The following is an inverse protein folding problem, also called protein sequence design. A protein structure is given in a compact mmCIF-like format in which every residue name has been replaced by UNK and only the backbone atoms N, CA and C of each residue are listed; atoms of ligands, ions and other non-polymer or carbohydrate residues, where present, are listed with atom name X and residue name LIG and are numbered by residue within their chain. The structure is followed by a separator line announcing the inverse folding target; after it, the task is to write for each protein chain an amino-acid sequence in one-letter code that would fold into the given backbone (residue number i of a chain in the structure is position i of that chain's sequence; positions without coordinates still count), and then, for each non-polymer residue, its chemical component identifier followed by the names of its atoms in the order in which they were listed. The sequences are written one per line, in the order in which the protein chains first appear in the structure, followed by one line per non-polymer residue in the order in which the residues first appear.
data_IF_562812132405
#
_entry.id   IF_562812132405
#
_cell.length_a   1.000
_cell.length_b   1.000
_cell.length_c   1.000
_cell.angle_alpha   90.00
_cell.angle_beta   90.00
_cell.angle_gamma   90.00
#
_symmetry.space_group_name_H-M   'P 1'
#
loop_
_entity.id
_entity.type
_entity.pdbx_description
1 polymer ?
#
# COMPACT_ATOMS: atom_id res chain seq x y z
N UNK A 1 -10.95 12.60 18.04
CA UNK A 1 -10.07 12.71 16.94
C UNK A 1 -9.27 11.66 16.54
N UNK A 2 -9.09 11.08 15.51
CA UNK A 2 -7.93 9.87 14.96
C UNK A 2 -6.86 10.55 14.34
N UNK A 3 -6.11 10.43 15.64
CA UNK A 3 -4.45 10.74 14.69
C UNK A 3 -3.83 10.46 13.45
N UNK A 4 -4.96 10.36 12.39
CA UNK A 4 -4.24 9.80 11.31
C UNK A 4 -4.73 10.88 9.63
N UNK A 5 -4.21 10.57 9.23
CA UNK A 5 -4.17 11.53 7.28
C UNK A 5 -3.81 10.64 6.54
N UNK A 6 -4.72 10.89 5.34
CA UNK A 6 -4.73 10.35 4.08
C UNK A 6 -3.43 11.34 3.42
N UNK A 7 -2.87 10.84 2.56
CA UNK A 7 -1.72 11.39 2.05
C UNK A 7 -1.59 10.52 0.82
N UNK A 8 -1.36 11.89 -0.24
CA UNK A 8 -0.77 11.68 -2.21
C UNK A 8 0.54 11.89 -1.97
N UNK A 9 1.08 11.52 -2.51
CA UNK A 9 2.69 11.60 -2.80
C UNK A 9 3.32 11.66 -4.46
N UNK A 10 3.47 11.87 -4.88
CA UNK A 10 4.01 12.03 -6.30
C UNK A 10 5.89 12.15 -6.43
N UNK A 11 6.16 11.24 -6.09
CA UNK A 11 7.31 10.45 -5.99
C UNK A 11 8.76 11.06 -7.74
N UNK A 12 9.02 12.12 -7.67
CA UNK A 12 10.23 12.71 -8.50
C UNK A 12 11.07 11.72 -8.39
N UNK A 13 11.46 10.98 -8.05
CA UNK A 13 12.90 9.96 -7.76
C UNK A 13 12.02 8.19 -7.22
N UNK A 14 13.18 7.21 -7.96
CA UNK A 14 12.62 5.99 -7.07
C UNK A 14 13.67 5.18 -6.37
N UNK A 15 14.29 5.75 -5.20
CA UNK A 15 14.92 5.58 -4.54
C UNK A 15 14.62 4.95 -3.81
N UNK A 16 15.39 3.45 -3.17
CA UNK A 16 14.98 2.44 -2.08
C UNK A 16 14.01 3.17 -0.94
N UNK A 17 12.79 3.06 -0.44
CA UNK A 17 12.14 3.27 0.64
C UNK A 17 12.23 4.47 0.60
N UNK A 18 11.96 5.49 -0.18
CA UNK A 18 12.05 6.53 -0.30
C UNK A 18 11.02 7.17 0.45
N UNK A 19 9.28 7.25 -0.10
CA UNK A 19 8.31 7.81 0.52
C UNK A 19 8.35 7.32 2.08
N UNK A 20 8.53 6.03 2.53
CA UNK A 20 8.67 5.75 3.74
C UNK A 20 9.41 6.30 4.93
N UNK A 21 10.96 6.23 4.30
CA UNK A 21 11.90 7.63 5.35
C UNK A 21 11.35 8.74 5.51
N UNK A 22 10.92 9.15 4.01
CA UNK A 22 10.49 10.32 4.18
C UNK A 22 9.48 11.32 4.82
N UNK A 23 8.41 10.42 5.36
CA UNK A 23 6.96 10.39 6.01
C UNK A 23 7.26 9.89 7.32
N UNK A 24 8.47 9.04 7.25
CA UNK A 24 9.10 8.81 9.09
C UNK A 24 10.12 9.67 9.68
N UNK A 25 10.71 10.09 8.91
CA UNK A 25 12.18 10.71 9.12
C UNK A 25 11.47 12.49 8.99
N UNK A 26 11.34 12.69 7.95
CA UNK A 26 11.39 13.83 7.86
C UNK A 26 10.27 14.89 8.39
N UNK A 27 8.93 14.22 8.12
CA UNK A 27 7.43 14.80 8.35
C UNK A 27 6.96 14.22 9.80
N UNK A 28 7.80 13.13 10.30
CA UNK A 28 7.69 12.84 11.54
C UNK A 28 6.15 12.13 12.08
N UNK A 29 5.84 11.56 10.61
CA UNK A 29 4.58 11.02 10.20
C UNK A 29 4.83 9.41 9.98
N UNK A 30 4.81 8.82 10.36
CA UNK A 30 5.34 7.62 9.54
C UNK A 30 3.73 6.87 9.29
N UNK A 31 4.61 5.83 8.34
CA UNK A 31 3.26 5.43 7.19
C UNK A 31 2.74 4.60 8.34
N UNK A 32 1.45 3.72 8.41
CA UNK A 32 0.80 2.86 9.38
C UNK A 32 0.85 1.46 8.55
N UNK A 33 1.30 0.77 9.20
CA UNK A 33 2.03 -0.68 9.05
C UNK A 33 3.49 -0.67 8.66
N UNK A 34 4.49 -0.10 8.92
CA UNK A 34 5.43 0.48 8.61
C UNK A 34 6.69 -0.22 9.76
N UNK A 35 6.26 -1.19 10.25
CA UNK A 35 6.95 -1.64 11.31
C UNK A 35 8.67 -1.29 11.29
N UNK A 36 9.25 -1.04 10.49
CA UNK A 36 10.84 -0.55 9.65
C UNK A 36 11.18 0.59 10.19
N UNK A 37 10.33 1.87 9.69
CA UNK A 37 10.66 3.60 9.97
C UNK A 37 10.02 3.77 11.12
N UNK A 38 8.55 3.10 11.05
CA UNK A 38 7.35 3.77 12.28
C UNK A 38 7.37 3.24 13.49
N UNK A 39 8.84 2.59 14.10
CA UNK A 39 8.78 2.07 15.46
C UNK A 39 8.84 3.43 16.58
N UNK A 40 9.33 3.86 16.35
CA UNK A 40 9.17 5.31 17.40
C UNK A 40 8.44 5.80 17.25
N UNK A 41 7.27 6.30 16.47
CA UNK A 41 5.53 6.36 16.46
C UNK A 41 5.10 5.11 16.82
N UNK A 42 4.93 3.73 16.75
CA UNK A 42 4.72 2.72 17.11
C UNK A 42 4.74 2.18 18.49
N UNK A 43 5.67 2.73 19.04
CA UNK A 43 6.53 2.81 20.55
C UNK A 43 5.06 3.26 21.59
N UNK A 44 5.04 4.47 21.31
CA UNK A 44 4.02 5.69 21.63
C UNK A 44 2.26 5.08 21.71
N UNK A 45 2.14 4.55 20.78
CA UNK A 45 0.73 4.10 20.36
C UNK A 45 0.64 2.66 21.41
N UNK A 46 1.81 1.98 22.12
CA UNK A 46 1.70 0.86 23.06
C UNK A 46 1.51 -0.23 22.55
N UNK A 47 1.54 -0.57 21.06
CA UNK A 47 1.68 -1.47 19.46
C UNK A 47 3.17 -2.09 19.74
N UNK A 48 2.76 -3.27 20.55
CA UNK A 48 4.01 -4.13 20.94
C UNK A 48 5.22 -4.49 20.06
N UNK A 49 6.63 -4.12 20.55
CA UNK A 49 7.66 -4.85 19.71
C UNK A 49 7.44 -6.14 18.65
N UNK A 50 8.15 -6.28 17.83
CA UNK A 50 8.21 -7.54 17.06
C UNK A 50 8.82 -8.64 17.69
N UNK A 51 9.24 -9.08 18.64
CA UNK A 51 9.52 -10.23 18.86
C UNK A 51 9.10 -11.32 18.28
N UNK A 52 9.77 -12.01 17.15
CA UNK A 52 9.81 -13.17 16.47
C UNK A 52 8.63 -13.79 15.87
N UNK A 53 8.41 -14.28 14.76
CA UNK A 53 7.67 -15.46 14.67
C UNK A 53 7.34 -16.73 15.00
N UNK A 54 6.34 -16.64 16.23
CA UNK A 54 6.08 -17.59 17.24
C UNK A 54 4.78 -18.44 17.27
N UNK A 55 4.80 -18.89 16.18
CA UNK A 55 3.67 -19.95 16.27
C UNK A 55 3.27 -20.43 17.72
N UNK A 56 1.94 -20.16 18.08
CA UNK A 56 1.44 -20.38 19.14
C UNK A 56 0.05 -19.49 19.43
N UNK A 57 -1.08 -19.76 18.74
CA UNK A 57 -2.57 -19.66 19.98
C UNK A 57 -3.31 -20.05 19.25
N UNK A 58 -3.38 -21.49 19.97
CA UNK A 58 -5.48 -22.28 20.03
C UNK A 58 -6.27 -20.85 20.45
N UNK A 59 -6.82 -20.37 19.68
CA UNK A 59 -7.59 -19.80 20.11
C UNK A 59 -8.75 -19.12 18.90
N UNK A 60 -10.28 -19.04 18.71
CA UNK A 60 -11.34 -19.69 17.93
C UNK A 60 -11.31 -18.03 17.09
N UNK A 61 -10.82 -18.29 16.17
CA UNK A 61 -11.13 -17.54 14.59
C UNK A 61 -11.91 -17.93 14.17
N UNK A 62 -13.16 -16.50 14.11
CA UNK A 62 -14.37 -16.53 12.60
C UNK A 62 -13.35 -16.49 11.78
N UNK A 63 -13.07 -17.67 10.80
CA UNK A 63 -12.80 -18.63 9.88
C UNK A 63 -13.09 -17.16 8.38
N UNK A 64 -11.63 -16.42 9.00
CA UNK A 64 -11.08 -15.51 7.92
C UNK A 64 -10.91 -16.50 6.66
N UNK A 65 -11.13 -16.50 5.39
CA UNK A 65 -10.68 -17.41 4.43
C UNK A 65 -9.31 -17.16 3.67
N UNK A 66 -8.51 -17.67 4.35
CA UNK A 66 -7.09 -18.25 4.04
C UNK A 66 -7.20 -18.67 2.48
N UNK A 67 -6.60 -17.26 1.58
CA UNK A 67 -6.15 -18.13 0.80
C UNK A 67 -4.99 -19.18 0.60
N UNK A 68 -4.98 -19.53 -0.67
CA UNK A 68 -3.84 -20.33 -0.90
C UNK A 68 -2.14 -19.01 -0.74
N UNK A 69 -1.73 -19.42 -0.46
CA UNK A 69 0.10 -19.17 0.05
C UNK A 69 -0.33 -18.27 1.72
N UNK A 70 -0.84 -18.49 2.09
CA UNK A 70 -0.85 -17.89 4.01
C UNK A 70 -1.33 -16.10 3.78
N UNK A 71 -2.01 -16.14 2.72
CA UNK A 71 -2.89 -14.52 2.47
C UNK A 71 -4.06 -14.82 3.71
N UNK A 72 -3.54 -13.60 4.54
CA UNK A 72 -5.71 -13.51 5.16
C UNK A 72 -5.61 -12.26 3.84
N UNK A 73 -6.72 -12.14 3.61
CA UNK A 73 -7.30 -10.95 2.87
C UNK A 73 -8.06 -10.17 3.51
N UNK A 74 -8.32 -10.49 4.53
CA UNK A 74 -9.46 -9.80 5.48
C UNK A 74 -8.64 -8.91 6.58
N UNK A 75 -7.53 -9.12 7.08
CA UNK A 75 -6.63 -8.59 7.74
C UNK A 75 -5.66 -7.72 7.41
N UNK A 76 -5.19 -6.72 8.30
CA UNK A 76 -4.15 -5.69 8.40
C UNK A 76 -4.86 -4.12 8.22
N UNK A 77 -5.97 -4.17 8.58
CA UNK A 77 -6.81 -2.69 8.77
C UNK A 77 -6.26 -1.46 10.10
N UNK A 78 -6.69 -0.29 10.35
CA UNK A 78 -6.23 0.63 11.36
C UNK A 78 -5.88 -0.53 12.62
N UNK A 79 -7.29 -0.77 12.92
CA UNK A 79 -8.25 -1.31 13.97
C UNK A 79 -7.52 -2.65 14.52
N UNK A 80 -6.91 -3.19 13.90
CA UNK A 80 -6.32 -4.43 14.03
C UNK A 80 -4.98 -4.67 14.40
N UNK A 81 -4.34 -5.43 15.57
CA UNK A 81 -3.24 -5.65 15.94
C UNK A 81 -1.77 -5.31 15.34
N UNK A 82 -2.01 -5.63 14.16
CA UNK A 82 -0.86 -5.94 13.39
C UNK A 82 -1.70 -5.10 11.80
N UNK A 83 -1.86 -3.78 11.55
CA UNK A 83 -1.84 -3.39 10.53
C UNK A 83 -0.87 -3.23 8.82
N UNK A 84 -1.19 -3.76 8.25
CA UNK A 84 -0.69 -3.54 6.75
C UNK A 84 0.09 -2.52 6.24
N UNK A 85 0.55 -2.20 5.58
CA UNK A 85 1.58 -1.28 5.05
C UNK A 85 0.45 -0.59 4.59
N UNK A 86 0.32 0.50 4.68
CA UNK A 86 -0.71 1.55 4.22
C UNK A 86 -0.21 2.60 2.97
N UNK A 87 0.46 1.75 2.14
CA UNK A 87 1.71 2.68 1.20
C UNK A 87 0.59 1.63 -0.22
N UNK A 88 0.19 2.49 -1.01
CA UNK A 88 -0.41 2.41 -2.45
C UNK A 88 -0.09 3.05 -3.27
N UNK A 89 0.28 2.46 -4.31
CA UNK A 89 0.56 3.00 -6.26
C UNK A 89 -0.75 3.05 -6.46
N UNK A 90 -0.92 4.21 -6.73
CA UNK A 90 -2.58 4.41 -7.08
C UNK A 90 -2.60 4.99 -8.34
N UNK A 91 -1.68 5.41 -9.06
CA UNK A 91 -1.88 6.29 -10.14
C UNK A 91 -0.48 5.94 -10.83
N UNK A 92 -0.44 5.49 -12.26
CA UNK A 92 0.74 6.04 -13.18
C UNK A 92 0.42 6.15 -14.19
N UNK A 93 0.93 7.06 -14.94
CA UNK A 93 0.60 7.95 -16.13
C UNK A 93 2.15 7.42 -17.01
N UNK A 94 2.09 6.17 -18.18
CA UNK A 94 3.20 6.24 -18.79
C UNK A 94 3.09 7.36 -20.09
N UNK A 95 4.03 8.31 -20.21
CA UNK A 95 3.87 9.47 -21.48
C UNK A 95 3.99 8.65 -22.75
N UNK A 96 4.54 9.02 -23.64
CA UNK A 96 4.94 8.58 -25.10
C UNK A 96 4.60 7.16 -25.48
N UNK A 97 3.46 7.01 -25.34
CA UNK A 97 3.19 5.31 -25.92
C UNK A 97 3.40 5.13 -27.27
N UNK A 98 2.53 5.87 -27.81
CA UNK A 98 3.24 5.80 -29.58
C UNK A 98 4.16 5.44 -29.60
N UNK A 99 5.41 6.32 -29.52
CA UNK A 99 6.89 6.02 -29.27
C UNK A 99 7.39 4.49 -28.97
N UNK A 100 6.51 4.17 -27.97
CA UNK A 100 7.16 3.15 -27.55
C UNK A 100 6.59 1.78 -28.19
N UNK A 101 5.62 1.81 -28.73
CA UNK A 101 5.10 0.97 -29.32
C UNK A 101 5.12 0.78 -30.78
N UNK A 102 6.23 1.76 -31.68
CA UNK A 102 6.43 1.88 -32.96
C UNK A 102 7.47 0.77 -33.22
N UNK A 103 8.19 0.07 -32.21
CA UNK A 103 8.73 -1.44 -32.49
C UNK A 103 8.14 -2.98 -32.27
N UNK A 104 6.71 -2.51 -32.51
CA UNK A 104 6.14 -3.60 -31.19
C UNK A 104 5.53 -4.49 -32.28
N UNK A 105 5.06 -5.44 -33.40
CA UNK A 105 4.59 -5.66 -34.45
C UNK A 105 3.21 -6.45 -33.26
N UNK A 106 2.22 -5.54 -33.78
CA UNK A 106 0.71 -6.15 -33.79
C UNK A 106 0.66 -6.83 -34.80
N UNK A 107 -0.35 -7.65 -34.08
CA UNK A 107 -1.03 -8.84 -34.90
C UNK A 107 -2.70 -8.15 -35.30
N UNK A 108 -2.73 -7.16 -34.57
CA UNK A 108 -4.28 -6.37 -34.11
C UNK A 108 -4.68 -5.42 -34.84
N UNK A 109 -5.82 -4.86 -35.83
CA UNK A 109 -6.09 -4.18 -36.63
C UNK A 109 -6.66 -2.72 -35.70
N UNK A 110 -5.88 -2.17 -34.92
CA UNK A 110 -6.11 -1.47 -34.02
C UNK A 110 -5.12 -0.26 -34.05
N UNK A 111 -5.04 0.96 -34.23
CA UNK A 111 -3.93 1.76 -34.76
C UNK A 111 -3.59 2.66 -33.08
N UNK A 112 -2.51 2.46 -32.89
CA UNK A 112 -2.37 3.04 -31.47
C UNK A 112 -1.20 4.06 -32.30
N UNK A 113 -0.88 4.85 -33.49
CA UNK A 113 -0.44 5.91 -33.38
C UNK A 113 -0.43 7.10 -33.02
N UNK A 114 -1.87 6.94 -32.41
CA UNK A 114 -2.71 8.41 -31.73
C UNK A 114 -2.25 8.36 -29.91
N UNK A 115 -1.73 7.25 -29.37
CA UNK A 115 -1.85 7.29 -28.18
C UNK A 115 -0.39 7.94 -27.53
N UNK A 116 -1.07 9.31 -26.91
CA UNK A 116 0.27 9.76 -26.57
C UNK A 116 0.37 9.20 -24.87
N UNK A 117 -0.65 9.18 -24.38
CA UNK A 117 -0.16 8.55 -22.78
C UNK A 117 -1.11 7.40 -22.41
N UNK A 118 -0.52 6.97 -21.93
CA UNK A 118 -1.38 5.88 -20.97
C UNK A 118 -1.73 5.87 -19.30
N UNK A 119 -2.67 6.13 -19.22
CA UNK A 119 -2.93 6.26 -17.73
C UNK A 119 -3.69 5.05 -16.90
N UNK A 120 -2.64 4.29 -15.84
CA UNK A 120 -3.14 2.92 -15.07
C UNK A 120 -3.57 3.41 -13.58
N UNK A 121 -4.75 3.25 -13.13
CA UNK A 121 -5.36 3.73 -11.95
C UNK A 121 -5.55 2.07 -11.59
N UNK A 122 -5.17 1.92 -10.20
CA UNK A 122 -5.48 0.82 -9.70
C UNK A 122 -6.49 1.36 -8.64
N UNK A 123 -7.18 -0.29 -8.16
CA UNK A 123 -8.29 0.04 -6.82
C UNK A 123 -7.75 -0.13 -5.63
N UNK A 124 -8.51 0.59 -4.52
CA UNK A 124 -7.67 0.43 -3.46
C UNK A 124 -7.78 -0.62 -2.70
N UNK A 125 -6.56 -1.25 -1.90
CA UNK A 125 -6.63 -2.39 -1.53
C UNK A 125 -7.35 -2.68 -0.36
N UNK A 126 -8.37 -3.94 -0.43
CA UNK A 126 -9.35 -4.01 0.75
C UNK A 126 -8.98 -4.10 2.16
N UNK A 127 -7.82 -3.72 2.74
CA UNK A 127 -7.30 -3.23 4.17
C UNK A 127 -7.28 -1.98 4.06
N UNK A 128 -6.93 -0.91 3.59
CA UNK A 128 -6.69 0.31 2.85
C UNK A 128 -8.22 0.93 3.16
N UNK A 129 -9.37 0.21 2.41
CA UNK A 129 -10.51 0.18 1.53
C UNK A 129 -11.06 0.27 3.03
N UNK A 130 -10.97 -0.74 4.35
CA UNK A 130 -11.58 -1.00 5.30
C UNK A 130 -10.96 0.36 6.36
N UNK A 131 -9.82 0.77 6.34
CA UNK A 131 -9.38 1.67 6.87
C UNK A 131 -10.34 3.16 6.61
N UNK A 132 -9.80 2.94 5.78
CA UNK A 132 -11.17 4.44 4.55
C UNK A 132 -12.37 4.71 5.72
N UNK A 133 -12.91 3.77 5.71
CA UNK A 133 -14.14 3.22 6.26
C UNK A 133 -14.56 3.81 7.23
N UNK A 134 -13.39 3.36 8.45
CA UNK A 134 -13.88 3.38 9.52
C UNK A 134 -13.23 4.70 10.08
N UNK A 135 -12.27 5.45 9.26
CA UNK A 135 -11.59 6.73 9.79
C UNK A 135 -12.99 7.76 9.20
N UNK A 136 -13.85 7.47 8.10
CA UNK A 136 -15.06 8.50 8.06
C UNK A 136 -16.37 8.03 8.20
N UNK A 137 -16.08 7.24 9.11
CA UNK A 137 -18.04 6.42 9.84
C UNK A 137 -17.82 7.14 11.03
#
# INVERSE_FOLDING_TARGET
MHGYTWLELSPLTGRKHQLRVHCAEVLGTPIVGDLKYGWQAHRKLKQLPCSNLEKKSNENHTKGKTIPFGLDLESGSINEKHPCLHLHCKQMVLPNVSLALQNVQFSSDYDLSEVESLELVAPLPSHMQRSWDILNS
#
